data_IF_068860419254
#
_entry.id   IF_068860419254
#
_cell.length_a   1.000
_cell.length_b   1.000
_cell.length_c   1.000
_cell.angle_alpha   90.00
_cell.angle_beta   90.00
_cell.angle_gamma   90.00
#
_symmetry.space_group_name_H-M   'P 1'
#
loop_
_entity.id
_entity.type
_entity.pdbx_description
1 polymer ?
#
# COMPACT_ATOMS: atom_id res chain seq x y z
N UNK A 1 -2.57 25.03 -1.34
CA UNK A 1 -1.75 24.21 -1.90
C UNK A 1 -1.34 23.25 -0.84
N UNK A 2 -1.50 22.09 -0.21
CA UNK A 2 -0.75 21.33 0.81
C UNK A 2 -1.05 19.75 0.50
N UNK A 3 -2.13 19.53 0.47
CA UNK A 3 -2.54 18.09 0.97
C UNK A 3 -2.17 16.80 -0.01
N UNK A 4 -2.02 17.39 -1.19
CA UNK A 4 -1.86 15.79 -1.83
C UNK A 4 -0.26 15.35 -1.93
N UNK A 5 1.15 16.62 -1.27
CA UNK A 5 1.98 15.66 -0.89
C UNK A 5 2.48 15.17 0.12
N UNK A 6 1.26 15.16 1.39
CA UNK A 6 1.16 14.47 2.22
C UNK A 6 0.92 13.32 1.89
N UNK A 7 -0.32 12.80 1.20
CA UNK A 7 -1.02 11.51 0.94
C UNK A 7 0.13 10.65 0.25
N UNK A 8 0.83 11.38 -1.05
CA UNK A 8 2.11 10.29 -1.59
C UNK A 8 3.20 10.02 0.13
N UNK A 9 3.45 10.70 0.34
CA UNK A 9 4.62 10.30 1.62
C UNK A 9 4.02 9.11 2.30
N UNK A 10 2.51 9.26 2.82
CA UNK A 10 1.84 8.29 3.84
C UNK A 10 1.61 7.02 2.63
N UNK A 11 1.29 7.33 1.67
CA UNK A 11 1.59 5.79 0.75
C UNK A 11 2.95 5.05 0.51
N UNK A 12 3.63 5.79 0.23
CA UNK A 12 5.29 5.10 0.33
C UNK A 12 5.38 4.88 1.52
N UNK A 13 5.19 5.60 2.72
CA UNK A 13 5.55 4.76 4.14
C UNK A 13 4.77 3.64 4.16
N UNK A 14 3.35 3.51 4.01
CA UNK A 14 2.70 2.13 4.30
C UNK A 14 3.38 0.75 3.13
N UNK A 15 4.07 1.10 1.84
CA UNK A 15 4.17 0.44 1.16
C UNK A 15 5.71 0.07 2.12
N UNK A 16 6.44 0.94 1.96
CA UNK A 16 7.91 0.49 3.31
C UNK A 16 7.22 -0.68 4.36
N UNK A 17 6.29 -0.43 5.04
CA UNK A 17 6.04 -1.05 6.09
C UNK A 17 5.51 -2.60 5.86
N UNK A 18 4.95 -2.56 4.70
CA UNK A 18 4.06 -3.38 4.11
C UNK A 18 5.15 -4.44 3.78
N UNK A 19 5.79 -4.38 2.81
CA UNK A 19 7.51 -4.59 2.25
C UNK A 19 8.03 -5.40 3.41
N UNK A 20 8.34 -4.61 4.19
CA UNK A 20 9.48 -5.11 5.54
C UNK A 20 8.79 -5.93 6.12
N UNK A 21 6.99 -6.40 6.21
CA UNK A 21 6.43 -7.44 7.14
C UNK A 21 6.74 -8.60 6.04
N UNK A 22 5.99 -8.48 4.87
CA UNK A 22 5.85 -9.61 3.76
C UNK A 22 6.59 -9.64 2.85
N UNK A 23 8.01 -9.38 3.13
CA UNK A 23 8.83 -9.57 2.02
C UNK A 23 10.39 -9.95 3.30
N UNK A 24 11.50 -10.56 2.86
CA UNK A 24 10.88 -11.44 1.78
C UNK A 24 10.21 -13.23 2.59
N UNK A 25 9.31 -13.65 1.31
CA UNK A 25 8.28 -14.93 2.40
C UNK A 25 8.39 -15.56 0.73
N UNK A 26 7.70 -16.69 1.15
CA UNK A 26 7.28 -17.61 0.18
C UNK A 26 5.67 -17.49 -0.24
N UNK A 27 5.43 -17.29 -1.14
CA UNK A 27 4.45 -17.45 -2.23
C UNK A 27 3.95 -18.63 -3.22
N UNK A 28 3.20 -19.08 -3.00
CA UNK A 28 3.09 -20.27 -4.33
C UNK A 28 4.33 -21.39 -4.23
N UNK A 29 4.68 -21.67 -3.06
CA UNK A 29 6.11 -22.02 -3.27
C UNK A 29 7.26 -21.34 -4.05
N UNK A 30 7.20 -20.62 -3.83
CA UNK A 30 8.17 -19.60 -4.71
C UNK A 30 8.55 -18.59 -3.41
N UNK A 31 9.89 -18.50 -2.90
CA UNK A 31 10.53 -17.52 -2.19
C UNK A 31 10.64 -16.34 -3.26
N UNK A 32 10.17 -15.13 -2.49
CA UNK A 32 9.90 -14.02 -3.52
C UNK A 32 10.81 -13.06 -2.11
N UNK A 33 11.67 -12.38 -2.79
CA UNK A 33 12.72 -11.60 -1.98
C UNK A 33 12.06 -10.07 -2.25
N UNK A 34 11.65 -10.01 -3.59
CA UNK A 34 10.97 -8.88 -3.79
C UNK A 34 9.78 -8.25 -4.29
N UNK A 35 9.09 -7.38 -4.13
CA UNK A 35 7.76 -7.08 -4.80
C UNK A 35 7.99 -7.48 -6.63
N UNK A 36 9.42 -7.62 -7.25
CA UNK A 36 8.88 -7.64 -8.73
C UNK A 36 9.11 -9.59 -8.59
N UNK A 37 9.60 -10.22 -8.07
CA UNK A 37 9.20 -11.66 -8.02
C UNK A 37 8.21 -12.48 -7.52
N UNK A 38 7.47 -11.29 -6.31
CA UNK A 38 5.61 -11.46 -6.18
C UNK A 38 4.81 -11.63 -7.47
N UNK A 39 5.56 -10.17 -7.84
CA UNK A 39 4.43 -9.68 -9.45
C UNK A 39 4.43 -10.67 -10.41
N UNK A 40 6.08 -11.26 -10.35
CA UNK A 40 6.10 -12.54 -11.59
C UNK A 40 5.35 -13.46 -11.48
N UNK A 41 5.17 -14.00 -9.70
CA UNK A 41 4.45 -15.32 -9.03
C UNK A 41 3.26 -15.25 -9.11
N UNK A 42 2.57 -13.95 -9.11
CA UNK A 42 1.50 -13.86 -8.65
C UNK A 42 0.54 -13.47 -10.17
N UNK A 43 1.76 -13.43 -11.13
CA UNK A 43 1.05 -12.88 -12.41
C UNK A 43 -0.35 -11.70 -12.44
N UNK A 44 0.29 -10.34 -11.36
CA UNK A 44 -0.81 -9.42 -11.61
C UNK A 44 -0.16 -8.36 -12.81
N UNK A 45 -1.49 -7.57 -13.15
CA UNK A 45 -1.34 -6.46 -14.31
C UNK A 45 0.25 -5.88 -14.09
N UNK A 46 -0.14 -5.43 -12.58
CA UNK A 46 0.88 -4.37 -12.08
C UNK A 46 1.68 -4.51 -10.79
N UNK A 47 2.60 -3.72 -10.30
CA UNK A 47 3.66 -3.66 -9.31
C UNK A 47 2.43 -3.49 -7.65
N UNK A 48 1.39 -2.43 -7.98
CA UNK A 48 0.65 -1.95 -7.14
C UNK A 48 -0.55 -3.14 -7.36
N UNK A 49 -0.85 -3.74 -7.79
CA UNK A 49 -1.81 -5.12 -7.58
C UNK A 49 -1.16 -6.17 -7.34
N UNK A 50 -0.11 -6.64 -7.77
CA UNK A 50 1.13 -7.73 -6.92
C UNK A 50 0.83 -7.28 -5.18
N UNK A 51 1.82 -5.85 -4.52
CA UNK A 51 1.21 -5.41 -3.24
C UNK A 51 -0.23 -5.60 -2.99
N UNK A 52 -0.94 -5.01 -3.46
CA UNK A 52 -2.74 -5.71 -2.95
C UNK A 52 -3.20 -7.28 -3.03
N UNK A 53 -2.55 -7.61 -3.45
CA UNK A 53 -2.51 -9.11 -3.45
C UNK A 53 -1.73 -9.87 -2.44
N UNK A 54 -0.32 -9.18 -1.78
CA UNK A 54 0.32 -9.78 -0.67
C UNK A 54 -0.10 -9.82 0.78
N UNK A 55 -0.93 -8.36 0.74
CA UNK A 55 -0.96 -7.71 1.77
C UNK A 55 -3.04 -7.87 2.31
N UNK A 56 -3.41 -8.73 0.90
CA UNK A 56 -4.31 -9.52 1.15
C UNK A 56 -4.31 -11.02 1.60
N UNK A 57 -3.41 -11.49 1.19
CA UNK A 57 -2.94 -12.83 1.78
C UNK A 57 -2.16 -12.79 2.97
N UNK A 58 -1.29 -11.96 2.68
CA UNK A 58 -0.80 -11.40 4.66
C UNK A 58 -0.89 -11.05 5.61
N UNK A 59 -1.62 -9.92 5.09
CA UNK A 59 -2.36 -8.89 6.29
C UNK A 59 -3.52 -8.64 6.07
N UNK A 60 -4.78 -9.77 5.78
CA UNK A 60 -6.08 -9.43 5.34
C UNK A 60 -6.45 -8.04 6.05
N UNK A 61 -6.48 -8.61 7.81
CA UNK A 61 -7.26 -7.25 8.04
C UNK A 61 -6.85 -5.65 7.98
N UNK A 62 -5.70 -5.05 7.10
CA UNK A 62 -5.28 -4.02 6.62
C UNK A 62 -5.66 -3.75 5.20
N UNK A 63 -5.88 -4.85 4.30
CA UNK A 63 -5.63 -4.77 3.12
C UNK A 63 -6.69 -3.49 2.55
N UNK A 64 -7.88 -3.62 3.22
CA UNK A 64 -8.71 -2.94 2.94
C UNK A 64 -8.16 -1.01 2.97
N UNK A 65 -7.74 -0.96 4.30
CA UNK A 65 -6.53 0.13 4.50
C UNK A 65 -5.52 0.66 3.58
N UNK A 66 -4.95 -0.23 3.19
CA UNK A 66 -3.52 -0.29 2.15
C UNK A 66 -4.26 0.01 0.90
N UNK A 67 -5.53 -0.47 0.24
CA UNK A 67 -6.14 -0.29 -1.01
C UNK A 67 -6.38 1.01 -1.17
N UNK A 68 -7.43 1.57 -0.02
CA UNK A 68 -8.02 3.07 -0.01
C UNK A 68 -6.54 4.09 0.00
N UNK A 69 -5.23 4.10 0.75
CA UNK A 69 -4.37 5.32 0.45
C UNK A 69 -3.59 4.83 -0.78
N UNK A 70 -3.68 3.53 -1.57
CA UNK A 70 -3.59 3.67 -2.93
C UNK A 70 -3.82 4.37 -3.92
N UNK A 71 -5.09 4.30 -3.77
CA UNK A 71 -6.59 4.53 -4.69
C UNK A 71 -6.31 6.16 -4.13
N UNK A 72 -6.33 7.08 -2.65
CA UNK A 72 -5.99 8.06 -2.41
C UNK A 72 -4.65 8.81 -3.13
N UNK A 73 -3.93 8.40 -3.13
CA UNK A 73 -2.67 8.42 -3.52
C UNK A 73 -2.75 8.67 -4.91
N UNK A 74 -3.32 7.72 -5.83
CA UNK A 74 -3.66 7.95 -7.32
C UNK A 74 -4.37 9.03 -7.50
N UNK A 75 -5.80 9.55 -7.08
CA UNK A 75 -6.42 10.16 -7.07
C UNK A 75 -5.50 11.43 -6.98
N UNK A 76 -5.31 11.84 -6.03
CA UNK A 76 -4.78 13.25 -5.20
C UNK A 76 -3.42 13.43 -6.56
N UNK A 77 -2.54 12.50 -6.98
CA UNK A 77 -1.48 12.87 -8.03
C UNK A 77 -1.97 12.98 -9.94
N UNK A 78 -2.84 12.76 -10.24
CA UNK A 78 -3.60 12.34 -11.62
C UNK A 78 -4.84 12.67 -11.92
N UNK A 79 -6.10 12.86 -11.08
CA UNK A 79 -7.15 13.33 -11.02
C UNK A 79 -7.83 14.63 -11.13
N UNK A 80 -7.38 14.73 -9.48
CA UNK A 80 -8.02 16.30 -9.14
C UNK A 80 -7.27 16.75 -7.77
N UNK A 81 -6.54 17.95 -8.09
CA UNK A 81 -5.17 18.35 -6.11
C UNK A 81 -6.25 19.14 -5.54
N UNK A 82 -7.58 18.98 -6.01
CA UNK A 82 -8.32 19.15 -4.44
C UNK A 82 -8.86 17.90 -3.45
N UNK A 83 -7.60 17.50 -3.19
CA UNK A 83 -7.84 16.50 -1.96
C UNK A 83 -8.08 17.22 -0.65
N UNK A 84 -9.50 17.28 0.08
CA UNK A 84 -9.72 17.44 1.07
C UNK A 84 -8.73 17.63 2.17
N UNK A 85 -8.82 18.18 2.75
CA UNK A 85 -8.47 18.30 4.17
C UNK A 85 -8.56 17.14 5.38
N UNK A 86 -9.60 16.77 5.38
CA UNK A 86 -10.04 15.68 6.09
C UNK A 86 -9.69 13.99 5.63
N UNK A 87 -9.27 13.59 3.86
CA UNK A 87 -8.71 12.61 3.45
C UNK A 87 -7.69 12.38 3.84
N UNK A 88 -6.84 14.04 4.18
CA UNK A 88 -5.47 13.66 4.77
C UNK A 88 -5.12 13.09 5.80
N UNK A 89 -6.21 13.40 6.82
CA UNK A 89 -6.29 12.70 8.40
C UNK A 89 -6.66 11.30 8.67
N UNK A 90 -7.81 11.14 7.74
CA UNK A 90 -7.96 9.78 7.77
C UNK A 90 -6.91 8.62 6.72
N UNK A 91 -6.13 8.84 6.10
CA UNK A 91 -5.21 8.75 5.28
C UNK A 91 -3.49 8.05 6.47
N UNK A 92 -3.79 9.54 7.30
CA UNK A 92 -2.65 9.29 8.47
C UNK A 92 -3.32 8.48 9.60
N UNK A 93 -4.74 8.21 9.86
CA UNK A 93 -5.33 6.95 11.00
C UNK A 93 -4.94 5.36 10.27
N UNK A 94 -5.11 5.35 8.84
CA UNK A 94 -5.07 4.09 7.91
C UNK A 94 -3.75 3.63 8.03
N UNK A 95 -2.26 4.45 7.72
CA UNK A 95 -1.00 4.36 7.98
C UNK A 95 -0.95 3.89 9.20
N UNK A 96 -1.60 4.64 10.24
CA UNK A 96 -1.13 4.03 11.75
C UNK A 96 -1.88 2.36 12.11
N UNK A 97 -3.00 2.31 11.74
CA UNK A 97 -3.46 0.91 11.83
C UNK A 97 -2.82 -0.28 10.70
N UNK A 98 -1.85 0.45 9.40
CA UNK A 98 -1.07 -0.58 9.08
C UNK A 98 0.16 -0.37 9.58
N UNK A 99 0.67 0.56 10.27
CA UNK A 99 1.92 0.35 11.36
C UNK A 99 1.96 -0.63 12.19
N UNK A 100 0.76 -0.47 13.12
CA UNK A 100 0.04 -1.86 14.44
C UNK A 100 0.53 -3.06 13.49
N UNK A 101 -0.37 -3.35 12.49
CA UNK A 101 -0.25 -4.56 12.51
C UNK A 101 1.54 -5.31 11.66
N UNK A 102 1.92 -4.01 11.26
CA UNK A 102 3.00 -4.47 10.65
C UNK A 102 4.55 -4.21 11.91
N UNK A 103 4.02 -3.83 13.13
CA UNK A 103 5.09 -3.67 13.96
C UNK A 103 4.73 -5.41 14.45
#
# INVERSE_FOLDING_TARGET
>A
MKGSFWIGLIFYSALHFVHGKLLPSTYNGILCNSIEDAYRVLKCKGKHEATCQLVQVGLPVVAAYYSFLMNCSFTARYVDYKVHPEHSKLCQKYLNKIKEACL
#
